data_IF_636980720459
#
_entry.id   IF_636980720459
#
_cell.length_a   1.000
_cell.length_b   1.000
_cell.length_c   1.000
_cell.angle_alpha   90.00
_cell.angle_beta   90.00
_cell.angle_gamma   90.00
#
_symmetry.space_group_name_H-M   'P 1'
#
loop_
_entity.id
_entity.type
_entity.pdbx_description
1 polymer ?
#
# COMPACT_ATOMS: atom_id res chain seq x y z
N UNK A 1 -1.64 -10.39 -13.35
CA UNK A 1 -2.81 -10.34 -12.28
C UNK A 1 -2.57 -10.83 -10.88
N UNK A 2 -1.55 -10.55 -10.03
CA UNK A 2 -1.03 -11.27 -9.18
C UNK A 2 -1.99 -10.58 -7.66
N UNK A 3 -1.74 -9.46 -7.87
CA UNK A 3 -2.55 -8.39 -6.75
C UNK A 3 -3.91 -8.96 -6.49
N UNK A 4 -4.77 -9.15 -7.69
CA UNK A 4 -6.37 -9.23 -7.24
C UNK A 4 -6.26 -11.08 -7.06
N UNK A 5 -5.44 -11.63 -7.20
CA UNK A 5 -5.45 -13.05 -6.87
C UNK A 5 -4.84 -13.63 -5.13
N UNK A 6 -4.71 -12.71 -4.76
CA UNK A 6 -3.93 -13.38 -3.17
C UNK A 6 -5.61 -13.43 -2.52
N UNK A 7 -5.26 -14.50 -1.47
CA UNK A 7 -5.99 -14.64 -0.87
C UNK A 7 -7.02 -14.16 0.18
N UNK A 8 -6.10 -12.86 0.14
CA UNK A 8 -6.20 -12.29 1.68
C UNK A 8 -7.81 -11.21 1.35
N UNK A 9 -8.96 -10.75 2.20
CA UNK A 9 -9.75 -10.30 2.44
C UNK A 9 -10.18 -8.76 1.05
N UNK A 10 -11.00 -9.09 -0.17
CA UNK A 10 -11.05 -7.85 -0.66
C UNK A 10 -10.99 -6.50 -0.38
N UNK A 11 -11.46 -6.41 0.69
CA UNK A 11 -11.30 -4.79 1.50
C UNK A 11 -10.07 -4.13 1.64
N UNK A 12 -9.07 -5.12 1.59
CA UNK A 12 -7.56 -4.36 1.93
C UNK A 12 -7.53 -3.66 0.65
N UNK A 13 -7.91 -3.94 -0.47
CA UNK A 13 -7.95 -3.32 -1.81
C UNK A 13 -8.74 -2.39 -1.84
N UNK A 14 -9.70 -1.93 -1.05
CA UNK A 14 -9.84 -0.17 -0.93
C UNK A 14 -10.13 0.83 -1.24
N UNK A 15 -8.82 1.25 -0.83
CA UNK A 15 -8.13 2.24 -1.85
C UNK A 15 -7.65 2.25 -2.80
N UNK A 16 -7.85 0.68 -3.44
CA UNK A 16 -7.32 0.67 -4.66
C UNK A 16 -8.08 0.41 -5.76
N UNK A 17 -9.25 0.52 -5.90
CA UNK A 17 -10.41 -0.43 -6.62
C UNK A 17 -11.79 0.32 -6.42
N UNK A 18 -12.40 0.93 -7.28
CA UNK A 18 -13.32 1.46 -7.12
C UNK A 18 -14.55 0.93 -6.72
N UNK A 19 -15.66 0.64 -5.65
CA UNK A 19 -16.72 0.25 -5.63
C UNK A 19 -16.53 -1.17 -5.23
N UNK A 20 -15.27 -1.24 -4.70
CA UNK A 20 -14.99 -2.61 -4.23
C UNK A 20 -15.85 -3.42 -3.56
N UNK A 21 -16.76 -3.46 -2.66
CA UNK A 21 -18.18 -3.45 -1.78
C UNK A 21 -18.74 -4.33 -2.57
N UNK A 22 -18.76 -3.62 -4.07
CA UNK A 22 -20.37 -4.97 -4.49
C UNK A 22 -19.56 -6.39 -4.72
N UNK A 23 -18.39 -6.45 -4.41
CA UNK A 23 -18.02 -8.05 -4.73
C UNK A 23 -17.91 -8.79 -3.61
N UNK A 24 -18.47 -8.07 -2.31
CA UNK A 24 -18.17 -8.79 -0.63
C UNK A 24 -20.03 -8.35 -0.83
N UNK A 25 -20.51 -7.97 -1.70
CA UNK A 25 -22.37 -7.85 -1.18
C UNK A 25 -22.92 -8.58 -2.00
N UNK A 26 -22.62 -9.08 -3.16
CA UNK A 26 -23.29 -10.32 -4.01
C UNK A 26 -23.02 -11.63 -3.16
N UNK A 27 -23.81 -12.45 -2.84
CA UNK A 27 -23.53 -13.95 -2.55
C UNK A 27 -23.34 -14.42 -3.87
N UNK A 28 -22.82 -14.65 -5.51
CA UNK A 28 -22.91 -14.72 -6.33
C UNK A 28 -22.26 -16.52 -5.89
N UNK A 29 -22.51 -17.32 -6.93
CA UNK A 29 -21.69 -19.26 -7.20
C UNK A 29 -20.28 -19.09 -7.03
N UNK A 30 -19.43 -18.06 -6.55
CA UNK A 30 -17.87 -17.43 -6.79
C UNK A 30 -17.39 -16.67 -5.71
N UNK A 31 -15.96 -17.22 -5.38
CA UNK A 31 -15.62 -16.36 -4.26
C UNK A 31 -15.67 -15.12 -4.90
N UNK A 32 -15.63 -14.12 -3.63
CA UNK A 32 -15.14 -12.72 -4.33
C UNK A 32 -13.81 -12.44 -4.79
N UNK A 33 -12.75 -13.10 -4.14
CA UNK A 33 -11.93 -13.12 -5.29
C UNK A 33 -11.74 -13.03 -6.42
N UNK A 34 -12.04 -14.60 -7.13
CA UNK A 34 -12.52 -15.20 -7.92
C UNK A 34 -13.53 -14.05 -9.02
N UNK A 35 -14.20 -13.21 -8.19
CA UNK A 35 -15.42 -12.19 -9.45
C UNK A 35 -14.25 -11.04 -9.87
N UNK A 36 -13.72 -10.99 -8.39
CA UNK A 36 -12.70 -9.85 -8.91
C UNK A 36 -11.50 -9.69 -9.70
N UNK A 37 -10.99 -11.27 -9.36
CA UNK A 37 -10.13 -11.59 -10.90
C UNK A 37 -10.56 -11.80 -12.18
N UNK A 38 -11.91 -12.09 -12.22
CA UNK A 38 -12.73 -12.30 -13.97
C UNK A 38 -13.62 -10.77 -14.12
N UNK A 39 -13.62 -9.86 -13.12
CA UNK A 39 -14.09 -8.46 -13.82
C UNK A 39 -12.69 -7.77 -13.90
N UNK A 40 -11.33 -7.76 -13.30
CA UNK A 40 -10.77 -7.51 -13.63
C UNK A 40 -10.48 -6.03 -13.56
N UNK A 41 -10.97 -5.30 -12.52
CA UNK A 41 -11.47 -3.80 -12.54
C UNK A 41 -10.17 -2.81 -12.86
N UNK A 42 -10.31 -1.80 -13.18
CA UNK A 42 -9.32 -0.84 -13.01
C UNK A 42 -8.75 -0.19 -11.29
N UNK A 43 -7.67 -0.12 -11.67
CA UNK A 43 -6.98 0.25 -10.11
C UNK A 43 -7.44 2.00 -10.43
N UNK A 44 -7.80 2.56 -9.47
CA UNK A 44 -7.76 3.73 -9.18
C UNK A 44 -6.04 4.38 -9.51
N UNK A 45 -6.00 5.81 -9.74
CA UNK A 45 -5.21 6.35 -10.50
C UNK A 45 -3.56 6.38 -9.71
N UNK A 46 -3.94 6.65 -8.44
CA UNK A 46 -2.73 6.68 -7.53
C UNK A 46 -2.33 4.98 -7.60
N UNK A 47 -3.01 3.87 -7.49
CA UNK A 47 -2.39 2.83 -7.25
C UNK A 47 -1.80 2.06 -8.58
N UNK A 48 -2.63 3.09 -9.68
CA UNK A 48 -2.27 2.13 -11.07
C UNK A 48 -0.80 3.03 -11.28
N UNK A 49 -0.25 4.37 -11.00
CA UNK A 49 0.86 4.84 -10.62
C UNK A 49 2.13 4.38 -9.95
N UNK A 50 1.87 3.59 -8.78
CA UNK A 50 2.42 2.93 -7.81
C UNK A 50 3.14 1.36 -7.97
N UNK A 51 1.63 1.05 -8.64
CA UNK A 51 2.22 -0.45 -9.34
C UNK A 51 3.15 -0.19 -11.22
N UNK A 52 2.64 0.67 -11.66
CA UNK A 52 3.60 1.37 -12.64
C UNK A 52 5.34 1.79 -12.31
N UNK A 53 5.00 1.95 -11.19
CA UNK A 53 6.58 2.67 -10.73
C UNK A 53 7.30 1.69 -9.96
N UNK A 54 6.60 0.72 -9.47
CA UNK A 54 7.48 -0.57 -9.02
C UNK A 54 7.61 -1.57 -10.60
N UNK A 55 6.74 -1.99 -11.08
CA UNK A 55 7.28 -2.30 -12.54
C UNK A 55 8.33 -1.86 -13.42
N UNK A 56 8.93 -0.57 -13.42
CA UNK A 56 9.40 0.34 -13.85
C UNK A 56 10.59 0.24 -13.50
N UNK A 57 11.02 0.02 -12.10
CA UNK A 57 12.03 0.15 -11.15
C UNK A 57 12.73 -1.14 -11.26
N UNK A 58 11.69 -2.44 -11.31
CA UNK A 58 12.46 -3.67 -11.11
C UNK A 58 12.45 -4.52 -12.11
N UNK A 59 10.92 -4.29 -12.90
CA UNK A 59 11.06 -5.20 -13.75
C UNK A 59 10.37 -7.07 -13.49
N UNK A 60 11.60 -7.57 -14.05
CA UNK A 60 11.36 -8.92 -14.07
C UNK A 60 12.02 -8.88 -12.74
N UNK A 61 12.74 -8.25 -12.14
CA UNK A 61 12.65 -8.58 -10.51
C UNK A 61 12.30 -8.93 -9.64
N UNK A 62 10.77 -8.30 -9.89
CA UNK A 62 9.52 -8.32 -9.37
C UNK A 62 9.23 -9.83 -8.59
N UNK A 63 9.73 -10.79 -9.64
CA UNK A 63 9.46 -11.93 -9.76
C UNK A 63 10.42 -12.82 -9.04
N UNK A 64 11.41 -12.58 -8.76
CA UNK A 64 12.78 -13.38 -7.98
C UNK A 64 13.66 -12.67 -7.09
N UNK A 65 14.09 -13.45 -5.91
CA UNK A 65 14.81 -12.92 -5.05
C UNK A 65 15.66 -11.92 -5.50
N UNK A 66 16.17 -10.84 -5.03
CA UNK A 66 15.52 -10.37 -3.59
C UNK A 66 14.32 -9.74 -3.31
N UNK A 67 14.04 -9.17 -4.52
CA UNK A 67 12.79 -8.25 -4.77
C UNK A 67 11.33 -9.28 -4.57
N UNK A 68 10.88 -10.28 -5.21
CA UNK A 68 9.68 -10.96 -4.88
C UNK A 68 9.20 -10.52 -3.77
N UNK A 69 9.47 -9.98 -2.41
CA UNK A 69 8.79 -9.69 -1.20
C UNK A 69 7.66 -8.34 -1.73
N UNK A 70 8.23 -7.81 -2.33
CA UNK A 70 7.81 -6.31 -2.90
C UNK A 70 6.47 -6.93 -3.47
N UNK A 71 6.36 -7.96 -4.49
CA UNK A 71 5.05 -8.18 -5.57
C UNK A 71 3.94 -9.17 -4.24
N UNK A 72 4.75 -9.16 -3.15
CA UNK A 72 3.95 -10.10 -2.40
C UNK A 72 3.40 -8.64 -1.46
N UNK A 73 4.14 -7.82 -1.18
CA UNK A 73 3.12 -6.88 -0.26
C UNK A 73 2.47 -5.57 -1.21
N UNK A 74 2.44 -5.78 -2.18
CA UNK A 74 1.40 -5.43 -2.99
C UNK A 74 0.29 -6.49 -3.26
N UNK A 75 0.66 -7.18 -3.27
CA UNK A 75 -0.71 -8.56 -3.40
C UNK A 75 -1.55 -8.20 -1.89
N UNK A 76 -0.55 -8.60 -0.88
CA UNK A 76 -1.47 -8.96 0.32
C UNK A 76 -2.11 -7.74 0.77
N UNK A 77 -1.31 -6.45 1.04
CA UNK A 77 -1.63 -5.64 1.37
C UNK A 77 -2.84 -4.07 0.48
N UNK A 78 -2.52 -4.58 -0.90
CA UNK A 78 -2.75 -3.74 -1.71
C UNK A 78 -1.57 -2.39 -2.25
N UNK A 79 -1.82 -1.99 -3.73
CA UNK A 79 -0.53 -1.23 -3.94
C UNK A 79 -0.37 0.38 -3.01
N UNK A 80 -1.90 0.90 -2.61
CA UNK A 80 -1.56 2.30 -1.82
C UNK A 80 -1.02 1.68 -0.20
N UNK A 81 -1.15 0.56 0.45
CA UNK A 81 -0.82 0.87 1.98
C UNK A 81 0.26 -0.06 1.85
N UNK A 82 0.70 -1.03 0.73
CA UNK A 82 2.89 -0.95 0.45
C UNK A 82 3.08 -0.05 0.20
N UNK A 83 2.65 0.83 -0.41
CA UNK A 83 3.74 1.89 -0.75
C UNK A 83 3.86 2.83 0.38
N UNK A 84 2.63 3.30 1.05
CA UNK A 84 2.68 4.16 2.59
C UNK A 84 3.91 3.35 3.24
N UNK A 85 3.87 1.82 3.72
CA UNK A 85 4.48 0.79 4.80
C UNK A 85 5.98 1.49 4.21
N UNK A 86 6.09 1.55 2.76
CA UNK A 86 7.53 1.53 2.51
C UNK A 86 7.78 2.64 2.29
N UNK A 87 7.06 4.01 2.12
CA UNK A 87 7.51 5.40 2.57
C UNK A 87 7.74 5.36 4.07
N UNK A 88 7.20 5.30 4.92
CA UNK A 88 7.06 5.17 6.57
C UNK A 88 7.99 4.63 7.29
N UNK A 89 8.92 3.23 6.64
CA UNK A 89 9.87 2.60 7.21
C UNK A 89 11.35 2.63 6.32
N UNK A 90 11.12 3.80 5.55
CA UNK A 90 12.60 3.82 4.74
C UNK A 90 13.43 3.93 5.62
N UNK A 91 14.41 3.79 6.13
CA UNK A 91 15.09 4.16 6.93
C UNK A 91 16.07 4.76 5.64
N UNK A 92 16.90 6.25 5.54
CA UNK A 92 17.99 6.47 5.32
C UNK A 92 19.06 5.90 4.60
N UNK A 93 19.53 4.62 5.55
CA UNK A 93 20.78 3.96 5.23
C UNK A 93 20.38 2.91 4.38
N UNK A 94 19.49 2.77 3.17
CA UNK A 94 18.98 1.71 2.18
C UNK A 94 20.11 1.70 1.35
N UNK A 95 21.05 1.32 1.29
CA UNK A 95 22.12 0.83 0.59
C UNK A 95 21.70 0.52 -0.88
N UNK A 96 20.76 1.04 -2.05
CA UNK A 96 20.70 0.26 -3.00
C UNK A 96 20.09 1.19 -4.07
N UNK A 97 20.46 1.84 -4.76
CA UNK A 97 20.21 2.94 -5.40
C UNK A 97 18.67 2.50 -5.79
N UNK A 98 18.01 1.66 -6.42
CA UNK A 98 16.63 1.22 -6.91
C UNK A 98 15.36 1.62 -5.61
N UNK A 99 15.79 1.41 -4.75
CA UNK A 99 14.68 1.12 -3.01
C UNK A 99 14.71 2.74 -3.56
N UNK A 100 15.74 3.32 -3.13
CA UNK A 100 16.12 5.06 -2.96
C UNK A 100 15.06 5.76 -3.99
N UNK A 101 15.49 5.37 -5.21
CA UNK A 101 14.51 5.54 -6.47
C UNK A 101 12.97 5.15 -6.44
N UNK A 102 12.69 3.92 -5.80
CA UNK A 102 10.93 4.25 -5.87
C UNK A 102 10.63 4.87 -4.10
N UNK A 103 11.13 4.97 -3.66
CA UNK A 103 11.28 5.85 -2.08
C UNK A 103 10.90 7.23 -2.81
N UNK A 104 11.53 7.76 -3.55
CA UNK A 104 11.47 8.98 -3.95
C UNK A 104 10.28 9.30 -4.85
N UNK A 105 10.17 7.97 -6.08
CA UNK A 105 8.99 8.01 -7.13
C UNK A 105 7.67 8.09 -5.77
N UNK A 106 7.59 7.63 -4.86
CA UNK A 106 6.50 7.39 -4.00
C UNK A 106 6.20 8.25 -3.63
N UNK A 107 6.96 9.07 -2.86
CA UNK A 107 6.56 10.56 -2.68
C UNK A 107 6.19 11.37 -3.39
N UNK A 108 6.51 11.65 -4.78
CA UNK A 108 5.92 12.35 -5.97
C UNK A 108 4.77 12.12 -5.84
N UNK A 109 3.88 10.60 -6.17
CA UNK A 109 2.72 10.17 -6.42
C UNK A 109 2.15 10.74 -5.09
N UNK A 110 2.63 10.23 -3.61
CA UNK A 110 1.74 10.76 -2.77
C UNK A 110 1.36 12.40 -2.70
N UNK A 111 2.11 13.33 -3.28
CA UNK A 111 1.76 14.41 -3.04
C UNK A 111 1.46 15.35 -4.38
N UNK A 112 1.08 14.19 -5.61
CA UNK A 112 0.29 14.55 -6.37
C UNK A 112 -1.71 13.78 -6.20
N UNK A 113 -1.83 13.15 -5.46
CA UNK A 113 -2.35 12.57 -4.85
C UNK A 113 -2.99 12.24 -3.55
N UNK A 114 -2.97 13.71 -2.98
CA UNK A 114 -2.86 13.56 -0.90
C UNK A 114 -4.66 12.86 -0.87
N UNK A 115 -5.14 12.88 -1.29
CA UNK A 115 -6.39 12.20 -1.12
C UNK A 115 -6.65 10.53 -0.93
N UNK A 116 -5.17 10.20 -1.18
CA UNK A 116 -5.46 8.26 -1.01
C UNK A 116 -4.30 8.46 -0.05
N UNK A 117 -3.40 9.35 1.10
CA UNK A 117 -3.04 8.79 1.58
C UNK A 117 -3.88 9.48 3.02
N UNK A 118 -3.87 7.72 3.63
CA UNK A 118 -4.18 8.16 5.32
C UNK A 118 -3.04 8.94 6.40
N UNK A 119 -2.08 9.81 5.58
CA UNK A 119 -1.45 10.39 6.44
C UNK A 119 -1.96 11.83 6.95
N UNK A 120 -2.97 12.48 6.23
CA UNK A 120 -4.12 13.26 7.56
C UNK A 120 -4.31 12.47 8.86
N UNK A 121 -4.53 11.86 8.81
CA UNK A 121 -4.60 11.01 9.83
C UNK A 121 -3.25 10.57 11.41
N UNK A 122 -2.50 10.23 10.59
CA UNK A 122 -1.14 10.88 11.33
C UNK A 122 -0.97 12.38 11.55
N UNK A 123 -1.39 13.28 10.38
CA UNK A 123 -1.45 14.55 10.98
C UNK A 123 -1.95 15.25 12.19
N UNK A 124 -3.50 14.37 12.34
CA UNK A 124 -4.06 13.91 13.64
C UNK A 124 -3.66 13.89 14.51
N UNK A 125 -3.19 12.73 14.09
CA UNK A 125 -2.96 11.14 15.49
C UNK A 125 -1.69 11.63 16.11
N UNK A 126 -0.69 12.38 15.09
CA UNK A 126 0.67 12.86 15.68
C UNK A 126 0.36 13.90 17.09
N UNK A 127 -0.52 14.84 16.61
CA UNK A 127 -1.21 15.82 17.50
C UNK A 127 -1.68 15.15 19.02
N UNK A 128 -2.21 13.80 19.09
CA UNK A 128 -2.61 13.09 19.90
C UNK A 128 -1.49 12.09 20.62
N UNK A 129 -0.57 11.27 19.79
CA UNK A 129 0.57 10.68 20.40
C UNK A 129 1.70 11.48 21.12
N UNK A 130 1.78 12.16 21.12
CA UNK A 130 2.90 13.31 21.94
C UNK A 130 2.54 13.50 23.40
N UNK A 131 1.16 13.37 23.34
CA UNK A 131 0.71 13.54 24.99
C UNK A 131 0.90 12.79 25.55
N UNK A 132 1.97 11.54 26.09
CA UNK A 132 2.36 10.28 26.88
C UNK A 132 4.14 10.53 27.05
N UNK A 133 4.13 12.27 27.68
CA UNK A 133 5.21 12.40 28.25
C UNK A 133 5.15 11.24 29.55
N UNK A 134 6.36 10.33 29.82
CA UNK A 134 6.49 9.59 31.27
C UNK A 134 6.35 10.31 32.44
N UNK A 135 5.31 10.08 32.98
CA UNK A 135 5.00 11.11 34.63
C UNK A 135 6.50 11.11 35.28
N UNK A 136 6.84 12.23 35.48
CA UNK A 136 7.86 12.21 36.40
C UNK A 136 7.27 11.97 37.64
N UNK A 137 7.31 10.58 37.81
CA UNK A 137 7.17 10.74 39.45
C UNK A 137 8.47 11.12 39.97
N UNK A 138 7.92 12.36 40.61
CA UNK A 138 8.78 13.47 41.79
C UNK A 138 7.95 12.90 43.27
N UNK A 139 8.45 12.09 44.27
CA UNK A 139 7.82 12.29 45.62
C UNK A 139 8.84 11.53 46.12
N UNK A 140 9.20 12.13 47.44
CA UNK A 140 10.19 11.35 48.27
C UNK A 140 11.17 12.15 48.93
#
# INVERSE_FOLDING_TARGET
>A
MIILAHAAPISRLSRDIDHIQRFDDDPGPVTPQFALMCASPALVPASAQIVELFVRTFGRGLFVPPYSFLLLALAATGPVAAAETMVLHATPVHDGDRLRDVVSGLERIFASHPDVLSLPARGVLSRYMLGQEPRRSGNG
#
